data_IF_450997476209
#
_entry.id   IF_450997476209
#
_cell.length_a   1.000
_cell.length_b   1.000
_cell.length_c   1.000
_cell.angle_alpha   90.00
_cell.angle_beta   90.00
_cell.angle_gamma   90.00
#
_symmetry.space_group_name_H-M   'P 1'
#
loop_
_entity.id
_entity.type
_entity.pdbx_description
1 polymer ?
#
# COMPACT_ATOMS: atom_id res chain seq x y z
N UNK A 1 30.53 -2.48 -7.27
CA UNK A 1 31.57 -3.08 -8.76
C UNK A 1 32.54 -2.17 -8.65
N UNK A 2 33.83 -2.94 -8.52
CA UNK A 2 34.86 -2.07 -8.38
C UNK A 2 35.09 -0.70 -9.75
N UNK A 3 35.32 0.61 -9.59
CA UNK A 3 35.75 1.38 -10.38
C UNK A 3 36.48 1.26 -11.93
N UNK A 4 36.97 0.12 -11.77
CA UNK A 4 37.78 -0.64 -12.36
C UNK A 4 37.28 -1.45 -13.47
N UNK A 5 36.53 -2.16 -13.40
CA UNK A 5 35.17 -2.96 -14.09
C UNK A 5 34.27 -2.03 -14.58
N UNK A 6 34.21 -0.64 -14.17
CA UNK A 6 32.94 -0.05 -14.59
C UNK A 6 33.65 0.90 -15.69
N UNK A 7 34.51 1.13 -15.71
CA UNK A 7 35.28 2.01 -17.12
C UNK A 7 35.08 1.14 -18.14
N UNK A 8 35.99 -0.20 -17.83
CA UNK A 8 35.71 -1.12 -18.98
C UNK A 8 34.76 -1.60 -19.43
N UNK A 9 33.42 -1.55 -18.60
CA UNK A 9 32.07 -1.56 -19.43
C UNK A 9 31.46 -0.07 -20.05
N UNK A 10 32.28 0.87 -19.56
CA UNK A 10 31.80 1.95 -20.06
C UNK A 10 32.75 2.51 -21.43
N UNK A 11 33.58 2.13 -21.69
CA UNK A 11 34.55 2.20 -22.71
C UNK A 11 33.58 0.98 -23.83
N UNK A 12 33.19 0.02 -23.12
CA UNK A 12 32.83 -0.97 -24.08
C UNK A 12 31.24 -0.91 -24.58
N UNK A 13 30.33 -0.11 -23.98
CA UNK A 13 29.34 0.32 -23.94
C UNK A 13 29.32 1.79 -25.07
N UNK A 14 30.13 2.25 -25.11
CA UNK A 14 30.43 3.64 -26.35
C UNK A 14 31.15 3.30 -27.52
N UNK A 15 31.91 1.70 -26.89
CA UNK A 15 31.96 1.31 -28.81
C UNK A 15 31.28 0.77 -29.30
N UNK A 16 29.95 0.21 -28.86
CA UNK A 16 28.90 -1.01 -29.51
C UNK A 16 27.49 -0.55 -29.14
N UNK A 17 27.63 0.74 -29.78
CA UNK A 17 26.53 1.64 -29.68
C UNK A 17 25.39 1.63 -28.63
N UNK A 18 26.07 1.98 -27.18
CA UNK A 18 25.03 1.02 -26.19
C UNK A 18 24.64 -0.52 -25.68
N UNK A 19 25.22 -1.04 -26.02
CA UNK A 19 25.11 -2.66 -26.47
C UNK A 19 24.69 -2.82 -24.45
N UNK A 20 26.07 -2.50 -23.46
CA UNK A 20 25.49 -2.72 -22.24
C UNK A 20 24.57 -1.91 -21.43
N UNK A 21 24.31 -0.98 -22.00
CA UNK A 21 23.10 -0.14 -21.35
C UNK A 21 21.95 -1.06 -21.72
N UNK A 22 21.69 -1.44 -23.23
CA UNK A 22 20.39 -1.91 -23.57
C UNK A 22 20.96 -3.63 -22.71
N UNK A 23 21.35 -4.03 -22.60
CA UNK A 23 21.41 -5.14 -21.56
C UNK A 23 20.92 -5.01 -20.43
N UNK A 24 20.96 -3.84 -19.94
CA UNK A 24 20.93 -3.94 -17.93
C UNK A 24 19.59 -3.33 -18.23
N UNK A 25 18.96 -2.36 -18.93
CA UNK A 25 17.18 -2.41 -19.40
C UNK A 25 16.42 -3.77 -19.58
N UNK A 26 17.09 -4.29 -20.65
CA UNK A 26 16.50 -6.01 -21.01
C UNK A 26 16.50 -6.87 -19.64
N UNK A 27 17.43 -6.83 -19.03
CA UNK A 27 17.11 -6.97 -17.64
C UNK A 27 16.37 -6.60 -16.87
N UNK A 28 16.41 -5.52 -16.76
CA UNK A 28 14.91 -4.39 -15.80
C UNK A 28 13.89 -4.35 -16.35
N UNK A 29 13.66 -4.75 -17.87
CA UNK A 29 12.74 -5.22 -18.79
C UNK A 29 11.78 -6.15 -18.45
N UNK A 30 12.82 -7.75 -18.23
CA UNK A 30 12.27 -9.04 -17.85
C UNK A 30 11.34 -9.08 -16.55
N UNK A 31 12.28 -8.47 -15.76
CA UNK A 31 11.65 -8.42 -14.19
C UNK A 31 10.40 -7.63 -14.05
N UNK A 32 10.15 -6.25 -15.07
CA UNK A 32 8.95 -5.32 -15.44
C UNK A 32 7.91 -5.95 -16.16
N UNK A 33 8.15 -7.05 -17.03
CA UNK A 33 7.54 -8.14 -17.40
C UNK A 33 6.52 -8.81 -16.37
N UNK A 34 7.20 -9.22 -15.23
CA UNK A 34 6.49 -9.47 -13.98
C UNK A 34 5.16 -9.09 -13.70
N UNK A 35 5.92 -7.85 -13.38
CA UNK A 35 5.12 -6.85 -12.96
C UNK A 35 3.72 -6.54 -13.86
N UNK A 36 4.15 -6.32 -14.59
CA UNK A 36 3.00 -5.95 -15.96
C UNK A 36 2.00 -7.19 -15.87
N UNK A 37 2.51 -8.59 -15.50
CA UNK A 37 1.30 -9.38 -15.55
C UNK A 37 0.29 -9.09 -14.63
N UNK A 38 1.21 -8.73 -13.18
CA UNK A 38 0.30 -8.95 -12.39
C UNK A 38 -0.82 -7.78 -12.54
N UNK A 39 -0.29 -6.40 -13.01
CA UNK A 39 -1.26 -5.31 -13.39
C UNK A 39 -2.57 -5.94 -14.36
N UNK A 40 -2.15 -6.84 -15.55
CA UNK A 40 -3.09 -6.99 -16.33
C UNK A 40 -3.80 -8.64 -15.40
N UNK A 41 -3.39 -8.93 -14.45
CA UNK A 41 -4.31 -9.86 -13.45
C UNK A 41 -5.42 -8.78 -13.00
N UNK A 42 -4.78 -7.74 -12.60
CA UNK A 42 -5.85 -6.81 -11.70
C UNK A 42 -6.75 -6.28 -12.84
N UNK A 43 -6.09 -5.75 -14.04
CA UNK A 43 -6.89 -5.22 -15.57
C UNK A 43 -8.17 -6.13 -15.88
N UNK A 44 -7.68 -7.19 -16.18
CA UNK A 44 -8.73 -8.30 -15.91
C UNK A 44 -9.99 -8.40 -14.85
N UNK A 45 -9.66 -8.22 -13.91
CA UNK A 45 -10.59 -8.26 -12.80
C UNK A 45 -11.11 -7.35 -12.67
N UNK A 46 -10.75 -5.90 -13.03
CA UNK A 46 -11.64 -4.80 -13.24
C UNK A 46 -12.95 -5.27 -13.99
N UNK A 47 -12.79 -5.72 -15.44
CA UNK A 47 -13.53 -6.22 -15.95
C UNK A 47 -14.21 -7.01 -15.77
N UNK A 48 -14.10 -8.29 -15.03
CA UNK A 48 -14.47 -9.07 -14.67
C UNK A 48 -14.48 -9.26 -13.18
N UNK A 49 -14.93 -8.80 -11.97
CA UNK A 49 -14.46 -8.69 -10.71
C UNK A 49 -14.71 -10.24 -10.50
N UNK A 50 -15.85 -10.73 -10.29
CA UNK A 50 -16.02 -12.20 -10.12
C UNK A 50 -14.85 -13.29 -10.40
N UNK A 51 -13.90 -13.04 -11.27
CA UNK A 51 -12.89 -13.73 -11.46
C UNK A 51 -11.93 -13.53 -10.49
N UNK A 52 -11.78 -12.43 -9.98
CA UNK A 52 -9.85 -12.00 -9.29
C UNK A 52 -10.44 -12.68 -8.12
N UNK A 53 -9.25 -13.42 -7.70
CA UNK A 53 -8.75 -14.08 -6.73
C UNK A 53 -7.61 -13.56 -5.87
N UNK A 54 -8.03 -13.26 -4.85
CA UNK A 54 -6.27 -12.36 -3.72
C UNK A 54 -5.45 -13.50 -3.44
N UNK A 55 -5.74 -14.77 -3.26
CA UNK A 55 -4.96 -15.81 -2.95
C UNK A 55 -4.19 -16.28 -4.05
N UNK A 56 -4.25 -16.01 -5.53
CA UNK A 56 -3.45 -16.17 -6.91
C UNK A 56 -2.85 -15.35 -6.99
N UNK A 57 -3.26 -13.61 -6.77
CA UNK A 57 -2.35 -12.66 -6.65
C UNK A 57 -1.18 -12.86 -5.53
N UNK A 58 -1.47 -12.99 -4.14
CA UNK A 58 -0.90 -13.27 -3.18
C UNK A 58 -0.09 -14.46 -3.60
N UNK A 59 -0.11 -15.63 -4.20
CA UNK A 59 0.53 -16.63 -4.72
C UNK A 59 1.81 -16.36 -5.80
N UNK A 60 1.62 -15.36 -6.60
CA UNK A 60 2.38 -14.99 -7.43
C UNK A 60 3.64 -14.40 -6.82
N UNK A 61 3.12 -12.88 -6.41
CA UNK A 61 4.30 -12.28 -5.07
C UNK A 61 4.41 -12.84 -4.05
N UNK A 62 4.95 -14.36 -3.66
CA UNK A 62 5.22 -15.24 -2.99
C UNK A 62 6.17 -16.05 -3.85
N UNK A 63 6.04 -16.82 -5.14
CA UNK A 63 6.84 -17.64 -6.03
C UNK A 63 7.61 -16.75 -6.86
N UNK A 64 7.14 -16.22 -7.62
CA UNK A 64 8.08 -14.80 -8.70
C UNK A 64 9.40 -14.33 -7.68
N UNK A 65 10.58 -14.81 -8.35
CA UNK A 65 11.72 -14.36 -7.98
C UNK A 65 12.39 -12.82 -7.94
N UNK A 66 11.08 -12.46 -9.02
CA UNK A 66 11.23 -10.78 -9.86
C UNK A 66 10.63 -10.00 -8.33
N UNK A 67 9.80 -10.65 -7.84
CA UNK A 67 9.15 -9.66 -7.07
C UNK A 67 8.56 -10.21 -5.69
N UNK A 68 9.44 -10.82 -4.87
CA UNK A 68 9.35 -11.80 -3.91
C UNK A 68 9.38 -10.55 -2.97
N UNK A 69 10.45 -9.74 -3.03
CA UNK A 69 10.67 -8.40 -2.11
C UNK A 69 9.67 -7.32 -2.37
N UNK A 70 8.46 -7.48 -3.11
CA UNK A 70 7.84 -6.58 -3.13
C UNK A 70 6.30 -6.95 -2.41
N UNK A 71 6.48 -8.31 -2.48
CA UNK A 71 4.78 -8.28 -1.12
C UNK A 71 4.41 -8.01 -0.16
N UNK A 72 5.56 -7.15 0.90
CA UNK A 72 5.08 -6.36 2.05
C UNK A 72 4.10 -4.96 1.10
N UNK A 73 4.36 -4.71 -0.19
CA UNK A 73 3.72 -3.49 -0.95
C UNK A 73 2.48 -3.91 -1.27
N UNK A 74 2.44 -5.22 -1.59
CA UNK A 74 1.47 -6.26 -2.40
C UNK A 74 0.01 -6.08 -1.04
N UNK A 75 0.81 -6.51 0.07
CA UNK A 75 -0.01 -6.28 1.12
C UNK A 75 -0.59 -4.86 1.56
N UNK A 76 -0.21 -4.33 1.73
CA UNK A 76 -0.47 -2.16 2.02
C UNK A 76 -1.50 -1.94 0.71
N UNK A 77 -1.21 -2.42 -0.30
CA UNK A 77 -1.77 -2.41 -1.64
C UNK A 77 -3.84 -2.24 -1.58
N UNK A 78 -3.64 -3.95 -1.39
CA UNK A 78 -4.54 -5.07 -1.16
C UNK A 78 -5.54 -4.73 0.50
N UNK A 79 -4.78 -4.31 1.18
CA UNK A 79 -5.63 -3.69 2.49
C UNK A 79 -6.22 -2.39 2.61
N UNK A 80 -5.24 -1.05 2.11
CA UNK A 80 -6.05 -0.27 1.81
C UNK A 80 -7.16 0.09 0.85
N UNK A 81 -7.08 -0.53 -0.41
CA UNK A 81 -7.78 -1.06 -1.48
C UNK A 81 -9.22 -1.76 -0.81
N UNK A 82 -9.06 -2.57 0.06
CA UNK A 82 -10.26 -3.34 0.94
C UNK A 82 -10.93 -2.02 1.64
N UNK A 83 -10.17 -1.80 2.74
CA UNK A 83 -10.12 -1.11 3.91
C UNK A 83 -11.40 0.40 3.44
N UNK A 84 -10.65 1.18 2.17
CA UNK A 84 -10.89 2.53 2.16
C UNK A 84 -12.53 2.35 1.35
N UNK A 85 -12.80 0.93 0.45
CA UNK A 85 -13.53 1.09 -0.55
C UNK A 85 -14.92 0.46 0.66
N UNK A 86 -14.54 -0.26 1.54
CA UNK A 86 -15.46 -0.78 2.74
C UNK A 86 -16.05 1.03 3.29
N UNK A 87 -14.78 1.41 3.71
CA UNK A 87 -15.73 2.89 4.29
C UNK A 87 -16.28 3.71 3.61
N UNK A 88 -15.73 3.90 2.01
CA UNK A 88 -16.45 4.75 1.71
C UNK A 88 -18.08 4.14 1.32
N UNK A 89 -18.06 2.48 1.05
CA UNK A 89 -19.28 2.30 0.73
C UNK A 89 -20.95 2.13 1.80
N UNK A 90 -19.83 2.03 3.04
CA UNK A 90 -20.86 2.60 3.77
C UNK A 90 -21.15 3.96 4.74
N UNK A 91 -20.70 4.83 3.53
CA UNK A 91 -20.51 6.22 4.16
C UNK A 91 -20.87 6.61 5.25
N UNK A 92 -19.26 6.05 5.81
CA UNK A 92 -19.34 6.68 7.14
C UNK A 92 -19.19 7.79 7.70
N UNK A 93 -19.36 8.43 8.57
CA UNK A 93 -18.78 10.11 8.67
C UNK A 93 -18.55 10.20 10.06
N UNK A 94 -17.88 11.47 10.00
CA UNK A 94 -16.95 12.02 11.11
C UNK A 94 -17.05 13.33 11.82
N UNK A 95 -17.92 13.37 12.95
CA UNK A 95 -18.55 14.49 13.55
C UNK A 95 -17.31 15.25 14.39
N UNK A 96 -16.53 16.54 14.01
CA UNK A 96 -16.19 16.97 15.24
C UNK A 96 -17.09 18.56 15.80
N UNK A 97 -17.58 18.42 16.99
CA UNK A 97 -18.37 18.86 17.85
C UNK A 97 -17.66 19.30 18.96
N UNK A 98 -18.28 20.73 19.24
CA UNK A 98 -18.03 21.30 20.49
C UNK A 98 -19.38 20.98 21.30
N UNK A 99 -19.56 20.79 22.77
CA UNK A 99 -20.92 20.68 23.33
C UNK A 99 -20.92 22.36 23.72
N UNK A 100 -22.68 22.74 23.89
CA UNK A 100 -22.54 24.03 23.70
C UNK A 100 -22.53 24.36 25.44
N UNK A 101 -22.15 23.62 26.40
CA UNK A 101 -21.92 23.71 27.44
C UNK A 101 -20.05 24.56 27.86
N UNK A 102 -20.11 24.54 26.51
CA UNK A 102 -18.21 24.69 26.01
C UNK A 102 -18.08 25.96 24.96
N UNK A 103 -19.12 26.83 24.67
CA UNK A 103 -19.56 27.91 24.10
C UNK A 103 -18.67 29.34 24.21
N UNK A 104 -18.69 29.65 25.65
CA UNK A 104 -18.09 30.94 26.29
C UNK A 104 -16.16 30.49 26.01
N UNK A 105 -16.23 28.81 26.23
CA UNK A 105 -14.29 29.03 25.20
C UNK A 105 -14.09 28.83 24.46
N UNK A 106 -15.39 28.44 23.52
CA UNK A 106 -14.98 28.38 21.81
C UNK A 106 -15.06 29.98 21.29
N UNK A 107 -15.87 30.41 22.33
CA UNK A 107 -15.68 32.19 21.99
C UNK A 107 -14.18 33.04 22.10
N UNK A 108 -13.92 32.71 23.29
CA UNK A 108 -12.77 33.15 23.75
C UNK A 108 -11.36 32.76 22.62
N UNK A 109 -11.54 31.33 22.39
CA UNK A 109 -10.06 31.06 21.24
C UNK A 109 -10.89 31.02 20.08
N UNK A 110 -11.90 31.56 19.47
CA UNK A 110 -12.61 31.64 18.39
C UNK A 110 -11.35 31.46 17.09
N UNK A 111 -10.53 32.52 16.96
CA UNK A 111 -9.39 32.51 15.73
C UNK A 111 -8.79 30.97 16.44
N UNK A 112 -8.21 30.85 17.22
CA UNK A 112 -7.43 29.19 17.30
C UNK A 112 -8.43 27.84 16.68
N UNK A 113 -9.48 28.05 17.21
CA UNK A 113 -10.64 26.79 17.23
C UNK A 113 -10.93 27.09 15.59
N UNK A 114 -10.93 27.72 15.19
CA UNK A 114 -11.18 27.63 13.51
C UNK A 114 -10.03 27.32 12.43
N UNK A 115 -8.59 27.45 13.05
CA UNK A 115 -7.40 27.17 11.98
C UNK A 115 -7.18 25.82 12.46
N UNK A 116 -7.32 25.44 13.91
CA UNK A 116 -6.94 24.24 14.56
C UNK A 116 -8.15 23.17 14.22
N UNK A 117 -9.24 23.56 14.43
CA UNK A 117 -10.86 22.29 14.75
C UNK A 117 -11.75 23.12 13.39
N UNK A 118 -11.37 23.95 12.57
CA UNK A 118 -12.33 24.48 11.65
C UNK A 118 -14.16 24.42 12.28
N UNK A 119 -13.89 24.65 13.55
CA UNK A 119 -14.77 25.47 14.36
C UNK A 119 -15.27 27.14 15.05
N UNK A 120 -16.45 27.35 15.16
CA UNK A 120 -16.36 29.06 15.54
C UNK A 120 -17.66 29.23 16.26
N UNK A 121 -18.23 29.86 17.27
CA UNK A 121 -19.35 29.88 17.38
C UNK A 121 -20.56 30.06 16.40
N UNK A 122 -20.37 30.70 15.44
CA UNK A 122 -21.27 30.44 14.43
C UNK A 122 -21.62 29.19 13.49
N UNK A 123 -20.46 28.10 13.64
CA UNK A 123 -20.25 26.98 12.57
C UNK A 123 -19.43 26.06 14.02
N UNK A 124 -20.71 25.65 15.28
CA UNK A 124 -19.86 25.02 16.42
C UNK A 124 -19.63 23.56 16.20
N UNK A 125 -19.61 22.86 14.62
CA UNK A 125 -19.28 21.57 14.59
C UNK A 125 -19.18 21.63 12.58
N UNK A 126 -18.76 20.63 12.36
CA UNK A 126 -18.73 19.87 10.99
C UNK A 126 -18.72 18.65 10.93
N UNK A 127 -18.80 18.28 9.74
CA UNK A 127 -18.99 16.87 9.36
C UNK A 127 -18.36 16.48 7.65
N UNK A 128 -17.55 15.12 8.18
CA UNK A 128 -16.87 14.95 6.77
C UNK A 128 -16.81 13.07 6.65
N UNK A 129 -16.44 12.69 5.11
CA UNK A 129 -16.53 11.16 5.25
C UNK A 129 -15.59 10.70 5.81
N UNK A 130 -15.41 9.34 6.56
CA UNK A 130 -14.43 8.41 7.08
C UNK A 130 -13.81 7.92 5.62
N UNK A 131 -12.39 8.11 5.83
CA UNK A 131 -11.07 7.88 4.79
C UNK A 131 -10.19 7.67 5.56
N UNK A 132 -9.47 6.09 5.07
CA UNK A 132 -8.09 5.89 4.86
C UNK A 132 -6.99 6.34 3.48
N UNK A 133 -6.31 6.86 4.51
CA UNK A 133 -4.86 7.32 3.83
C UNK A 133 -3.57 6.62 4.12
N UNK A 134 -3.04 6.19 2.74
CA UNK A 134 -2.07 5.34 2.54
C UNK A 134 -0.63 6.44 2.61
N UNK A 135 -0.10 6.09 3.15
CA UNK A 135 1.48 6.84 3.61
C UNK A 135 2.76 6.53 2.87
N UNK A 136 2.78 7.57 2.08
CA UNK A 136 4.04 7.23 0.65
C UNK A 136 5.30 7.17 0.98
N UNK A 137 6.14 6.37 0.47
CA UNK A 137 7.68 6.52 0.91
C UNK A 137 8.43 7.32 1.71
N UNK A 138 7.87 8.60 1.45
CA UNK A 138 8.68 9.91 2.09
C UNK A 138 8.05 10.37 3.39
N UNK A 139 7.03 9.61 3.52
CA UNK A 139 6.34 9.43 5.29
C UNK A 139 6.70 8.25 5.99
N UNK A 140 6.58 7.55 5.50
CA UNK A 140 7.04 6.01 6.06
C UNK A 140 8.71 5.91 6.53
N UNK A 141 9.44 6.35 5.96
CA UNK A 141 10.92 6.21 6.19
C UNK A 141 10.57 6.62 7.89
N UNK A 142 9.86 7.64 8.22
CA UNK A 142 10.41 8.40 9.27
C UNK A 142 9.55 8.22 10.76
N UNK A 143 8.77 7.51 10.70
CA UNK A 143 7.68 6.93 12.09
C UNK A 143 7.20 5.98 11.61
N UNK A 144 7.07 4.55 10.46
CA UNK A 144 6.73 3.22 10.82
C UNK A 144 5.59 2.87 10.36
N UNK A 145 4.58 4.20 9.66
CA UNK A 145 2.92 3.86 9.60
C UNK A 145 3.41 3.90 8.23
N UNK A 146 2.04 2.71 8.21
CA UNK A 146 1.79 2.62 6.66
C UNK A 146 0.23 3.23 6.06
N UNK A 147 -0.78 3.51 7.03
CA UNK A 147 -2.15 3.92 6.82
C UNK A 147 -2.56 4.55 7.92
N UNK A 148 -3.41 5.62 8.10
CA UNK A 148 -4.01 5.98 9.21
C UNK A 148 -5.17 6.32 8.29
N UNK A 149 -6.24 6.86 9.30
CA UNK A 149 -7.82 7.08 8.91
C UNK A 149 -7.95 7.98 9.83
N UNK A 150 -8.37 9.66 9.34
CA UNK A 150 -9.18 10.79 9.72
C UNK A 150 -9.87 10.19 11.16
N UNK A 151 -10.45 9.25 10.78
CA UNK A 151 -10.73 8.82 12.73
C UNK A 151 -10.39 8.13 13.40
N UNK A 152 -9.34 8.33 13.12
CA UNK A 152 -8.28 7.75 15.03
C UNK A 152 -7.62 6.59 14.47
N UNK A 153 -7.74 5.38 14.11
CA UNK A 153 -7.28 4.40 13.72
C UNK A 153 -5.77 4.27 12.80
N UNK A 154 -4.68 3.79 13.07
CA UNK A 154 -3.51 3.23 12.46
C UNK A 154 -3.63 2.34 11.61
N UNK A 155 -3.18 1.72 10.88
CA UNK A 155 -3.04 0.40 10.22
C UNK A 155 -1.77 -0.22 10.25
N UNK A 156 -1.32 -1.12 10.80
CA UNK A 156 -0.12 -1.33 10.44
C UNK A 156 -0.09 -2.29 9.80
N UNK A 157 0.86 -2.70 8.50
CA UNK A 157 0.61 -4.45 7.38
C UNK A 157 2.06 -4.77 7.63
N UNK A 158 2.02 -6.07 8.32
CA UNK A 158 3.25 -7.04 8.35
C UNK A 158 3.47 -8.12 7.73
N UNK A 159 3.82 -8.22 6.41
CA UNK A 159 3.44 -9.71 6.06
C UNK A 159 5.00 -10.62 6.60
N UNK A 160 6.13 -10.06 7.04
CA UNK A 160 6.99 -11.01 7.33
C UNK A 160 6.42 -11.40 9.24
N UNK A 161 7.27 -12.48 8.63
CA UNK A 161 7.18 -13.71 10.46
C UNK A 161 8.12 -12.13 11.62
N UNK A 162 6.66 -11.97 12.32
CA UNK A 162 7.09 -10.98 13.57
C UNK A 162 8.12 -12.25 14.60
N UNK A 163 8.94 -11.11 15.36
CA UNK A 163 9.76 -11.57 16.21
C UNK A 163 8.59 -11.20 17.68
N UNK A 164 9.17 -10.91 18.78
CA UNK A 164 8.92 -10.04 19.94
C UNK A 164 9.59 -8.34 19.74
N UNK A 165 10.27 -8.42 19.81
CA UNK A 165 11.19 -6.95 19.31
C UNK A 165 10.76 -6.32 18.21
N UNK A 166 10.37 -6.97 16.88
CA UNK A 166 10.00 -6.66 15.89
C UNK A 166 8.47 -6.06 16.43
N UNK A 167 7.61 -6.39 17.40
CA UNK A 167 5.78 -6.22 17.31
C UNK A 167 6.07 -4.74 18.24
N UNK A 168 7.35 -4.64 19.31
CA UNK A 168 7.49 -3.66 20.51
C UNK A 168 7.81 -2.51 19.18
N UNK A 169 9.00 -2.58 18.62
CA UNK A 169 8.96 -1.31 17.60
C UNK A 169 8.03 -0.42 16.68
N UNK A 170 6.82 -2.06 16.59
CA UNK A 170 5.38 -0.93 15.56
C UNK A 170 5.24 -0.40 17.39
N UNK A 171 5.14 -0.99 18.11
CA UNK A 171 3.82 0.02 19.28
C UNK A 171 4.37 1.12 19.76
N UNK A 172 5.66 1.06 19.62
CA UNK A 172 6.59 1.91 20.09
C UNK A 172 6.60 3.41 19.12
N UNK A 173 7.07 2.87 18.23
CA UNK A 173 7.06 3.70 16.99
C UNK A 173 5.76 5.01 16.49
N UNK A 174 4.52 3.82 16.80
CA UNK A 174 3.82 4.64 16.46
C UNK A 174 2.89 5.47 17.84
N UNK A 175 2.25 6.63 18.11
CA UNK A 175 1.36 7.22 19.09
C UNK A 175 0.26 7.07 19.26
N UNK A 176 -0.58 6.65 18.28
CA UNK A 176 -1.57 6.58 18.19
C UNK A 176 -2.31 5.06 19.49
N UNK A 177 -3.22 4.57 20.18
CA UNK A 177 -3.82 3.97 20.50
C UNK A 177 -4.67 3.36 19.98
N UNK A 178 -4.93 2.96 18.36
CA UNK A 178 -5.87 2.53 17.57
C UNK A 178 -5.22 1.90 16.94
N UNK A 179 -4.45 0.82 16.88
CA UNK A 179 -3.31 0.36 15.85
C UNK A 179 -4.01 -1.24 15.41
N UNK A 180 -4.46 -1.39 14.27
CA UNK A 180 -5.04 -2.32 13.33
C UNK A 180 -3.49 -3.17 13.07
N UNK A 181 -3.42 -4.42 13.27
CA UNK A 181 -2.12 -5.42 13.03
C UNK A 181 -2.60 -5.99 11.74
N UNK A 182 -2.41 -6.17 10.16
CA UNK A 182 -2.55 -7.18 9.50
C UNK A 182 -1.54 -7.99 9.14
N UNK A 183 -1.50 -9.58 9.55
CA UNK A 183 -0.53 -10.11 9.29
C UNK A 183 -0.95 -11.15 8.57
N UNK A 184 -0.02 -12.09 8.15
CA UNK A 184 -0.10 -13.75 7.94
C UNK A 184 -1.15 -14.48 8.72
N UNK A 185 -1.69 -15.78 8.99
CA UNK A 185 -2.67 -16.33 9.54
C UNK A 185 -1.41 -17.26 10.87
N UNK A 186 0.12 -17.86 10.16
CA UNK A 186 0.70 -18.16 11.32
C UNK A 186 1.61 -17.20 12.59
N UNK A 187 1.42 -16.20 11.89
CA UNK A 187 1.62 -14.72 12.72
C UNK A 187 0.84 -14.27 13.96
N UNK A 188 -0.37 -14.66 13.51
CA UNK A 188 -1.21 -14.08 13.95
C UNK A 188 -1.63 -14.10 16.23
N UNK A 189 -1.06 -15.28 15.87
CA UNK A 189 -0.77 -15.81 17.19
C UNK A 189 0.19 -15.79 18.12
N UNK A 190 1.32 -15.32 17.66
CA UNK A 190 2.51 -14.73 18.39
C UNK A 190 2.45 -13.23 19.03
N UNK A 191 1.89 -12.75 17.62
CA UNK A 191 0.86 -11.20 18.09
C UNK A 191 0.33 -10.81 19.20
N UNK A 192 -0.87 -11.54 18.96
CA UNK A 192 -1.63 -12.06 20.34
C UNK A 192 -0.80 -12.26 21.94
N UNK A 193 -0.02 -13.39 21.80
CA UNK A 193 0.66 -13.40 22.84
C UNK A 193 1.32 -12.41 23.76
N UNK A 194 2.23 -11.11 22.72
CA UNK A 194 3.03 -10.29 23.00
C UNK A 194 1.89 -9.11 23.19
N UNK A 195 0.91 -9.25 22.36
CA UNK A 195 -0.24 -8.39 23.06
C UNK A 195 -0.21 -8.29 24.48
N UNK A 196 -0.63 -9.25 24.97
CA UNK A 196 -1.28 -9.44 26.50
C UNK A 196 -0.16 -9.38 27.33
N UNK A 197 1.38 -9.96 26.84
CA UNK A 197 2.29 -9.37 27.99
C UNK A 197 2.64 -8.44 28.41
N UNK A 198 2.38 -7.26 26.98
CA UNK A 198 3.02 -5.66 27.27
C UNK A 198 1.89 -4.90 27.62
N UNK A 199 1.22 -5.21 27.75
CA UNK A 199 0.11 -4.30 28.13
C UNK A 199 -0.55 -3.14 27.07
N UNK A 200 -0.41 -3.55 25.72
CA UNK A 200 -0.50 -3.46 24.42
C UNK A 200 -2.08 -3.22 24.23
N UNK A 201 -2.94 -4.23 24.65
CA UNK A 201 -3.80 -4.88 24.27
C UNK A 201 -4.80 -3.65 24.38
N UNK A 202 -4.60 -1.99 25.30
CA UNK A 202 -5.46 -0.42 25.15
C UNK A 202 -4.90 -0.59 23.58
N UNK A 203 -3.41 -0.31 22.93
CA UNK A 203 -3.41 0.16 22.31
C UNK A 203 -3.67 -0.40 20.73
N UNK A 204 -3.49 -2.04 20.57
CA UNK A 204 -3.97 -2.67 19.30
C UNK A 204 -5.51 -2.82 19.83
N UNK A 205 -5.92 -2.26 18.45
CA UNK A 205 -7.63 -2.33 18.22
C UNK A 205 -8.00 -3.99 17.81
N UNK A 206 -7.25 -4.60 17.01
CA UNK A 206 -7.29 -5.58 16.46
C UNK A 206 -6.20 -6.07 15.81
N UNK A 207 -6.30 -7.34 15.18
CA UNK A 207 -5.54 -8.20 14.52
C UNK A 207 -6.70 -9.34 13.01
N UNK A 208 -5.47 -8.44 11.88
CA UNK A 208 -6.32 -8.74 10.94
C UNK A 208 -5.73 -9.67 9.72
N UNK A 209 -6.35 -11.24 9.68
CA UNK A 209 -5.34 -11.99 9.07
C UNK A 209 -5.24 -12.49 8.19
N UNK A 210 -4.89 -13.01 7.04
CA UNK A 210 -4.54 -12.84 5.77
C UNK A 210 -6.09 -13.63 5.06
N UNK A 211 -5.89 -14.64 5.63
CA UNK A 211 -7.48 -16.17 4.92
C UNK A 211 -8.73 -14.65 5.21
N UNK A 212 -8.88 -13.76 6.84
CA UNK A 212 -9.81 -12.81 6.68
C UNK A 212 -9.88 -11.45 5.60
N UNK A 213 -8.56 -10.71 4.84
CA UNK A 213 -8.41 -10.44 3.89
C UNK A 213 -8.89 -11.43 3.03
N UNK A 214 -9.14 -12.23 2.47
CA UNK A 214 -9.44 -13.35 1.47
C UNK A 214 -10.96 -13.27 1.83
N UNK A 215 -11.04 -13.64 2.56
CA UNK A 215 -12.60 -13.56 2.49
C UNK A 215 -13.46 -12.38 2.42
N UNK A 216 -12.45 -11.12 2.99
CA UNK A 216 -13.77 -10.01 2.57
C UNK A 216 -13.47 -9.65 1.53
N UNK A 217 -12.33 -9.88 0.69
CA UNK A 217 -12.28 -9.29 -0.68
C UNK A 217 -13.18 -10.87 -0.98
N UNK A 218 -13.51 -11.77 -1.13
CA UNK A 218 -14.49 -12.74 -1.58
C UNK A 218 -16.05 -12.24 -1.10
N UNK A 219 -16.04 -11.60 -0.16
CA UNK A 219 -17.63 -10.94 0.00
C UNK A 219 -17.63 -9.74 -0.95
N UNK A 220 -16.88 -8.86 -0.96
CA UNK A 220 -17.06 -7.45 -1.67
C UNK A 220 -16.99 -7.94 -3.41
N UNK A 221 -16.31 -9.32 -3.64
CA UNK A 221 -16.33 -9.74 -4.91
C UNK A 221 -17.21 -10.59 -5.73
N UNK A 222 -18.22 -11.17 -4.78
CA UNK A 222 -19.13 -11.92 -4.78
C UNK A 222 -20.46 -12.35 -4.03
N UNK A 223 -20.38 -11.87 -2.78
CA UNK A 223 -21.32 -11.65 -1.84
C UNK A 223 -22.34 -10.62 -2.09
N UNK A 224 -22.91 -10.68 -1.26
CA UNK A 224 -24.69 -9.73 -1.55
C UNK A 224 -24.57 -8.41 -2.16
N UNK A 225 -23.63 -8.12 -1.51
CA UNK A 225 -23.14 -6.65 -1.94
C UNK A 225 -22.50 -6.08 -3.02
N UNK A 226 -21.87 -7.45 -3.60
CA UNK A 226 -21.41 -7.46 -4.93
C UNK A 226 -21.20 -6.27 -6.29
N UNK A 227 -22.81 -5.94 -6.72
CA UNK A 227 -23.03 -5.40 -7.37
C UNK A 227 -22.53 -3.63 -7.03
N UNK A 228 -22.44 -3.33 -5.89
CA UNK A 228 -22.14 -2.26 -5.42
C UNK A 228 -20.73 -1.88 -5.23
N UNK A 229 -19.80 -3.18 -4.36
CA UNK A 229 -18.83 -2.76 -4.05
C UNK A 229 -17.35 -3.60 -5.21
N UNK A 230 -18.16 -4.13 -5.90
CA UNK A 230 -16.74 -5.06 -6.80
C UNK A 230 -16.28 -4.35 -7.55
N UNK A 231 -17.21 -3.03 -8.08
CA UNK A 231 -16.32 -1.91 -9.44
C UNK A 231 -15.70 -1.19 -8.47
N UNK A 232 -16.03 -0.43 -7.55
CA UNK A 232 -15.18 0.36 -6.61
C UNK A 232 -13.95 -0.05 -5.72
N UNK A 233 -13.77 -1.55 -5.26
CA UNK A 233 -12.76 -2.15 -4.71
C UNK A 233 -11.62 -2.40 -6.36
N UNK A 234 -12.44 -2.68 -7.15
CA UNK A 234 -10.83 -3.08 -8.55
C UNK A 234 -10.56 -2.57 -8.95
N UNK A 235 -11.47 -0.98 -9.22
CA UNK A 235 -10.80 0.09 -9.87
C UNK A 235 -9.88 1.12 -8.98
N UNK A 236 -10.11 0.80 -7.35
CA UNK A 236 -9.22 1.42 -6.33
C UNK A 236 -8.03 0.60 -6.35
N UNK A 237 -7.81 -0.93 -6.58
CA UNK A 237 -6.90 -1.77 -6.45
C UNK A 237 -5.71 -1.20 -7.47
N UNK A 238 -6.44 -1.30 -8.51
CA UNK A 238 -5.89 -0.92 -10.38
C UNK A 238 -4.86 0.34 -9.78
N UNK A 239 -5.54 1.19 -9.78
CA UNK A 239 -4.91 2.63 -9.34
C UNK A 239 -3.98 2.46 -8.45
N UNK A 240 -3.84 1.72 -7.41
CA UNK A 240 -2.97 1.64 -6.48
C UNK A 240 -1.71 0.70 -6.92
N UNK A 241 -2.02 -0.11 -8.10
CA UNK A 241 -0.74 -0.88 -8.44
C UNK A 241 -0.08 0.28 -9.20
N UNK A 242 -1.01 0.65 -10.15
CA UNK A 242 -0.59 1.63 -11.37
C UNK A 242 0.74 2.77 -10.61
N UNK A 243 0.19 3.23 -9.27
CA UNK A 243 0.79 4.21 -8.59
C UNK A 243 1.73 3.46 -8.13
N UNK A 244 1.95 2.89 -7.61
CA UNK A 244 3.02 1.68 -6.54
C UNK A 244 4.11 1.24 -7.69
N UNK A 245 3.83 1.07 -8.97
CA UNK A 245 4.79 0.66 -10.46
C UNK A 245 4.67 1.76 -11.57
N UNK A 246 4.79 2.58 -11.47
CA UNK A 246 4.84 3.39 -12.47
C UNK A 246 5.63 2.81 -13.62
N UNK A 247 6.88 2.44 -13.67
CA UNK A 247 7.77 1.93 -14.32
C UNK A 247 7.11 1.29 -15.38
N UNK A 248 6.48 0.50 -15.42
CA UNK A 248 5.77 -0.58 -16.34
C UNK A 248 5.32 0.43 -17.63
N UNK A 249 4.66 1.35 -17.47
CA UNK A 249 4.52 2.29 -18.72
C UNK A 249 5.36 3.20 -18.79
N UNK A 250 6.75 3.59 -17.95
CA UNK A 250 7.61 4.17 -18.38
C UNK A 250 8.63 3.83 -19.18
N UNK A 251 8.81 2.94 -19.15
CA UNK A 251 10.02 1.89 -19.24
C UNK A 251 10.06 1.68 -21.22
N UNK A 252 8.48 1.28 -21.74
CA UNK A 252 8.43 1.54 -22.97
C UNK A 252 8.60 2.86 -23.80
N UNK A 253 8.22 4.26 -23.05
CA UNK A 253 8.87 4.87 -23.63
C UNK A 253 9.91 5.54 -24.06
N UNK A 254 10.90 4.90 -22.87
CA UNK A 254 12.29 4.94 -22.68
C UNK A 254 12.98 4.52 -23.27
N UNK A 255 12.56 2.55 -23.81
CA UNK A 255 13.06 2.28 -25.21
C UNK A 255 13.19 2.86 -26.42
N UNK A 256 11.45 3.30 -26.55
CA UNK A 256 11.76 3.87 -28.09
C UNK A 256 12.81 5.30 -28.46
N UNK A 257 13.06 6.45 -27.20
CA UNK A 257 13.77 7.22 -27.51
C UNK A 257 15.22 6.64 -27.68
N UNK A 258 15.72 5.80 -26.61
CA UNK A 258 17.38 4.92 -26.87
C UNK A 258 17.26 4.45 -27.86
N UNK A 259 16.16 3.90 -28.71
CA UNK A 259 16.11 3.79 -30.10
C UNK A 259 16.66 2.09 -29.96
N UNK A 260 16.81 1.29 -28.51
CA UNK A 260 17.25 -0.25 -28.03
C UNK A 260 16.97 -0.96 -28.96
N UNK A 261 15.47 -0.84 -29.40
CA UNK A 261 14.92 -1.72 -30.80
C UNK A 261 15.58 -2.04 -31.50
N UNK A 262 16.78 -0.88 -31.95
CA UNK A 262 17.51 -1.46 -32.85
C UNK A 262 18.88 -1.83 -32.38
N UNK A 263 19.60 -2.37 -31.67
CA UNK A 263 20.52 -3.01 -31.08
C UNK A 263 20.16 -4.34 -31.08
N UNK A 264 21.20 -5.00 -31.43
CA UNK A 264 21.54 -6.29 -31.88
C UNK A 264 22.26 -6.57 -30.95
N UNK A 265 22.25 -7.65 -29.45
CA UNK A 265 22.73 -8.17 -28.76
C UNK A 265 23.55 -9.45 -29.34
N UNK A 266 24.95 -9.28 -29.14
CA UNK A 266 25.99 -10.45 -29.34
C UNK A 266 25.40 -11.25 -28.14
N UNK A 267 25.94 -12.67 -28.71
CA UNK A 267 25.99 -13.68 -28.30
C UNK A 267 26.21 -13.98 -26.44
N UNK A 268 27.85 -12.74 -26.11
CA UNK A 268 28.37 -12.35 -24.85
C UNK A 268 27.18 -11.96 -24.02
N UNK A 269 26.10 -10.78 -24.45
CA UNK A 269 25.27 -10.67 -24.01
C UNK A 269 23.58 -10.56 -23.88
N UNK A 270 23.54 -11.95 -24.77
CA UNK A 270 22.29 -11.98 -24.53
C UNK A 270 22.28 -13.52 -23.17
#
# INVERSE_FOLDING_TARGET
>A
MPPEILKVLDDFNKKNLGIVEKYIYDKFKEKLGIISSIIQIVLVGVSCPNNFQLDNLLSLFRQEAGIKRSIDKCYEIITYSLLETVVNQLEAEITVKIPEKNYLLLQEFSDLSKVLLNVNPDKPEWTELAHIYRVGVTNAADRGLDMWANFGPVIQVKHLTLNSAQVETIVDQIESDHIIIVCRDADASVISILMKQIGWGKRVRGIVKESQLIEWYNRCLRGKFSHQISQPLMNLLQKSFEEEFPEVTEIIEFYQERQYTKIQLSQMWQ
#
